data_IF_589132827475
#
_entry.id   IF_589132827475
#
_cell.length_a   1.000
_cell.length_b   1.000
_cell.length_c   1.000
_cell.angle_alpha   90.00
_cell.angle_beta   90.00
_cell.angle_gamma   90.00
#
_symmetry.space_group_name_H-M   'P 1'
#
loop_
_entity.id
_entity.type
_entity.pdbx_description
1 polymer ?
#
# COMPACT_ATOMS: atom_id res chain seq x y z
N UNK A 1 -2.45 -10.54 1.62
CA UNK A 1 -1.75 -10.00 2.54
C UNK A 1 -1.91 -9.67 4.05
N UNK A 2 -1.73 -9.13 4.71
CA UNK A 2 -2.09 -8.33 6.31
C UNK A 2 -1.84 -7.53 6.84
N UNK A 3 -2.58 -7.22 7.62
CA UNK A 3 -2.16 -5.47 8.40
C UNK A 3 -2.05 -6.20 9.88
N UNK A 4 -0.62 -5.04 10.19
CA UNK A 4 -0.29 -5.32 11.76
C UNK A 4 -0.69 -4.07 12.63
N UNK A 5 -0.75 -3.91 13.24
CA UNK A 5 -0.84 -2.66 14.13
C UNK A 5 0.30 -2.83 15.12
N UNK A 6 0.74 -1.15 15.53
CA UNK A 6 1.93 -1.11 16.20
C UNK A 6 1.33 0.07 17.14
N UNK A 7 0.38 0.21 18.33
CA UNK A 7 -0.41 0.93 18.97
C UNK A 7 0.55 2.01 19.82
N UNK A 8 1.93 1.07 19.70
CA UNK A 8 2.58 2.42 21.36
C UNK A 8 4.19 2.88 20.48
N UNK A 9 3.70 2.70 19.05
CA UNK A 9 5.08 3.60 18.24
C UNK A 9 4.17 5.12 18.15
N UNK A 10 5.25 5.73 17.81
CA UNK A 10 5.11 7.56 17.84
C UNK A 10 4.48 7.80 19.56
N UNK A 11 5.12 7.45 20.14
CA UNK A 11 4.73 8.22 21.56
C UNK A 11 3.36 7.74 21.35
N UNK A 12 3.04 6.46 21.90
CA UNK A 12 1.58 5.92 21.67
C UNK A 12 0.88 6.94 20.57
N UNK A 13 1.28 7.46 19.77
CA UNK A 13 0.41 7.88 18.55
C UNK A 13 -0.26 6.59 17.77
N UNK A 14 0.92 5.38 17.74
CA UNK A 14 0.38 4.25 17.27
C UNK A 14 0.46 4.39 15.37
N UNK A 15 0.64 3.55 15.37
CA UNK A 15 0.91 3.02 13.35
C UNK A 15 0.12 1.87 12.94
N UNK A 16 -0.02 1.76 11.60
CA UNK A 16 -0.09 0.04 11.21
C UNK A 16 0.96 -0.54 9.94
N UNK A 17 0.94 -1.44 9.68
CA UNK A 17 1.75 -1.67 8.67
C UNK A 17 1.13 -2.76 7.90
N UNK A 18 1.26 -2.39 6.65
CA UNK A 18 0.63 -3.79 5.53
C UNK A 18 1.71 -4.44 4.71
N UNK A 19 1.39 -5.87 4.95
CA UNK A 19 2.77 -6.82 4.26
C UNK A 19 2.27 -7.51 3.28
N UNK A 20 2.27 -7.83 2.37
CA UNK A 20 2.34 -8.55 1.23
C UNK A 20 2.46 -9.88 1.66
N UNK A 21 1.38 -10.84 0.76
CA UNK A 21 1.24 -12.11 1.06
C UNK A 21 2.56 -12.93 0.37
N UNK A 22 3.48 -13.53 0.53
CA UNK A 22 4.07 -14.57 -0.64
C UNK A 22 3.51 -16.14 -0.53
N UNK A 23 2.49 -16.54 -0.97
CA UNK A 23 2.04 -17.89 -1.28
C UNK A 23 1.58 -18.16 0.08
N UNK A 24 2.37 -19.29 0.96
CA UNK A 24 1.90 -19.61 2.03
C UNK A 24 2.74 -18.59 3.77
N UNK A 25 3.59 -17.85 2.90
CA UNK A 25 4.66 -17.17 3.79
C UNK A 25 3.88 -15.63 3.82
N UNK A 26 4.75 -14.57 4.30
CA UNK A 26 4.06 -12.75 4.24
C UNK A 26 5.54 -12.47 4.01
N UNK A 27 6.16 -11.55 3.01
CA UNK A 27 7.01 -10.92 3.02
C UNK A 27 7.20 -10.19 4.47
N UNK A 28 8.72 -10.01 4.50
CA UNK A 28 9.62 -9.49 5.62
C UNK A 28 9.82 -8.11 5.55
N UNK A 29 9.53 -7.32 4.78
CA UNK A 29 9.59 -5.61 4.68
C UNK A 29 7.61 -5.59 4.75
N UNK A 30 7.43 -4.54 5.07
CA UNK A 30 6.28 -3.73 5.00
C UNK A 30 6.34 -3.58 3.57
N UNK A 31 5.23 -2.99 2.62
CA UNK A 31 4.55 -2.60 1.74
C UNK A 31 4.36 -1.44 1.80
N UNK A 32 3.34 -0.75 2.97
CA UNK A 32 2.95 0.44 3.51
C UNK A 32 3.12 0.66 5.03
N UNK A 33 3.10 2.00 5.44
CA UNK A 33 3.20 1.97 6.82
C UNK A 33 2.46 2.94 6.64
N UNK A 34 1.62 3.50 8.09
CA UNK A 34 0.11 4.36 8.45
C UNK A 34 0.35 4.28 9.58
N UNK A 35 1.44 5.74 9.72
CA UNK A 35 0.88 6.47 10.85
C UNK A 35 -0.17 6.96 11.68
N UNK A 36 -0.65 7.34 12.54
CA UNK A 36 -1.82 7.95 13.36
C UNK A 36 -1.86 9.10 12.82
N UNK A 37 -3.13 9.65 11.97
CA UNK A 37 -3.30 10.97 11.98
C UNK A 37 -3.83 11.75 12.95
N UNK A 38 -4.12 11.54 14.04
CA UNK A 38 -4.12 12.31 15.30
C UNK A 38 -3.32 13.47 16.13
N UNK A 39 -3.63 13.76 16.67
CA UNK A 39 -2.71 15.11 17.56
C UNK A 39 -1.92 14.42 18.39
N UNK A 40 -1.80 13.04 18.85
CA UNK A 40 -1.05 12.31 19.46
C UNK A 40 -1.43 12.74 20.99
N UNK A 41 -2.60 13.38 21.70
CA UNK A 41 -3.02 13.65 22.64
C UNK A 41 -4.39 13.15 23.37
N UNK A 42 -5.12 13.20 21.91
CA UNK A 42 -6.86 12.94 22.16
C UNK A 42 -7.11 11.53 20.90
N UNK A 43 -6.23 11.32 20.16
CA UNK A 43 -6.16 9.66 19.60
C UNK A 43 -4.58 9.16 19.56
N UNK A 44 -4.65 8.27 20.50
CA UNK A 44 -3.61 7.63 20.95
C UNK A 44 -4.07 5.81 20.37
N UNK A 45 -2.92 5.24 20.31
CA UNK A 45 -3.07 3.95 20.33
C UNK A 45 -3.52 3.30 18.82
N UNK A 46 -3.35 4.15 18.02
CA UNK A 46 -3.61 3.94 16.62
C UNK A 46 -3.26 2.50 15.98
N UNK A 47 -4.12 1.49 15.85
CA UNK A 47 -3.80 0.30 15.11
C UNK A 47 -3.87 -0.80 16.44
N UNK A 48 -4.55 -0.28 17.54
CA UNK A 48 -4.97 -1.26 18.44
C UNK A 48 -6.22 -2.29 18.21
N UNK A 49 -6.86 -1.72 17.77
CA UNK A 49 -8.21 -2.89 16.54
C UNK A 49 -8.27 -2.34 14.87
N UNK A 50 -8.13 -3.88 14.73
CA UNK A 50 -8.24 -3.58 12.97
C UNK A 50 -9.44 -4.41 12.38
N UNK A 51 -9.96 -4.36 11.65
CA UNK A 51 -10.67 -5.37 10.78
C UNK A 51 -11.26 -4.85 9.42
N UNK A 52 -10.98 -5.62 8.71
CA UNK A 52 -10.72 -5.72 6.99
C UNK A 52 -11.36 -7.15 6.09
N UNK A 53 -12.35 -7.10 6.41
CA UNK A 53 -13.04 -8.46 5.47
C UNK A 53 -14.45 -7.77 4.46
N UNK A 54 -14.57 -6.68 4.59
CA UNK A 54 -15.89 -5.86 3.90
C UNK A 54 -15.67 -5.16 2.92
N UNK A 55 -15.25 -4.59 2.12
CA UNK A 55 -15.76 -3.72 1.03
C UNK A 55 -16.92 -2.16 1.56
N UNK A 56 -16.88 -1.19 2.13
CA UNK A 56 -17.41 -0.19 2.54
C UNK A 56 -17.59 0.98 1.63
N UNK A 57 -17.47 0.91 0.94
CA UNK A 57 -17.56 2.06 -0.51
C UNK A 57 -18.17 1.10 -1.65
N UNK A 58 -17.86 0.39 -2.02
CA UNK A 58 -18.83 -0.32 -3.07
C UNK A 58 -17.87 -0.63 -4.36
N UNK A 59 -16.74 -0.35 -4.22
CA UNK A 59 -15.99 -0.35 -5.61
C UNK A 59 -15.30 -1.81 -5.92
N UNK A 60 -15.35 -2.91 -4.90
CA UNK A 60 -15.27 -4.13 -5.09
C UNK A 60 -13.81 -4.65 -4.11
N UNK A 61 -13.25 -3.60 -3.97
CA UNK A 61 -12.25 -3.78 -2.97
C UNK A 61 -12.39 -3.71 -1.42
N UNK A 62 -11.49 -5.17 -1.14
CA UNK A 62 -11.70 -4.82 0.47
C UNK A 62 -10.71 -3.83 1.12
N UNK A 63 -11.40 -3.07 1.74
CA UNK A 63 -11.43 -1.69 3.09
C UNK A 63 -11.05 -2.17 4.61
N UNK A 64 -10.36 -1.15 4.73
CA UNK A 64 -9.41 -1.21 6.39
C UNK A 64 -9.97 -0.98 7.42
N UNK A 65 -10.34 -0.85 8.51
CA UNK A 65 -10.97 -0.09 9.37
C UNK A 65 -9.72 0.06 10.46
N UNK A 66 -8.83 1.17 11.15
CA UNK A 66 -8.09 1.08 12.36
C UNK A 66 -8.68 2.00 13.55
N UNK A 67 -8.90 1.27 14.31
CA UNK A 67 -9.35 2.01 15.52
C UNK A 67 -8.12 1.90 16.36
N UNK A 68 -8.47 3.16 17.64
CA UNK A 68 -7.44 3.65 18.52
C UNK A 68 -8.07 3.85 19.80
N UNK A 69 -7.78 4.53 20.94
CA UNK A 69 -8.08 5.60 21.94
C UNK A 69 -8.73 6.93 21.01
N UNK A 70 -9.75 7.31 21.01
CA UNK A 70 -10.12 8.78 20.71
C UNK A 70 -10.92 8.50 19.44
N UNK A 71 -10.93 7.33 18.49
CA UNK A 71 -11.72 7.48 17.23
C UNK A 71 -11.38 5.83 16.57
N UNK A 72 -11.73 6.07 15.38
CA UNK A 72 -11.25 5.11 14.07
C UNK A 72 -11.42 5.87 12.88
N UNK A 73 -10.53 4.93 11.83
CA UNK A 73 -10.27 5.62 10.70
C UNK A 73 -10.26 4.66 9.65
N UNK A 74 -11.14 5.05 8.78
CA UNK A 74 -11.76 3.87 7.14
C UNK A 74 -10.84 4.29 6.06
N UNK A 75 -10.13 2.89 5.84
CA UNK A 75 -8.97 3.23 4.46
C UNK A 75 -9.92 2.40 3.20
N UNK A 76 -9.90 3.12 1.97
CA UNK A 76 -10.49 2.73 1.41
C UNK A 76 -9.12 2.38 -0.05
N UNK A 77 -8.99 0.92 -0.35
CA UNK A 77 -8.20 0.26 -1.11
C UNK A 77 -8.45 0.78 -2.44
N UNK A 78 -7.30 0.78 -3.11
CA UNK A 78 -7.22 1.90 -4.19
C UNK A 78 -7.07 0.63 -5.80
N UNK A 79 -7.20 0.73 -6.61
CA UNK A 79 -7.07 -0.35 -8.10
C UNK A 79 -5.62 0.04 -8.29
N UNK A 80 -5.17 -1.09 -8.69
CA UNK A 80 -3.57 -1.09 -9.33
C UNK A 80 -3.44 -1.61 -10.92
N UNK A 81 -2.87 -0.41 -11.42
CA UNK A 81 -2.78 -0.50 -13.03
C UNK A 81 -1.12 -1.44 -12.92
N UNK A 82 -1.17 -2.30 -13.89
CA UNK A 82 -0.26 -2.78 -14.26
C UNK A 82 0.02 -2.46 -15.67
N UNK A 83 1.41 -1.93 -15.93
CA UNK A 83 1.74 -1.15 -17.17
C UNK A 83 3.22 -1.96 -18.00
N UNK A 84 2.65 -2.85 -18.99
CA UNK A 84 3.57 -3.48 -19.59
C UNK A 84 3.98 -2.66 -20.80
N UNK A 85 5.15 -2.51 -20.88
CA UNK A 85 5.69 -1.59 -21.99
C UNK A 85 6.66 -2.80 -22.89
N UNK A 86 6.34 -2.78 -24.18
CA UNK A 86 7.32 -3.43 -25.17
C UNK A 86 7.76 -2.86 -26.21
N UNK A 87 9.31 -2.46 -26.35
CA UNK A 87 9.85 -1.76 -27.45
C UNK A 87 10.46 -2.81 -28.89
N UNK A 88 9.70 -2.19 -29.64
CA UNK A 88 10.13 -2.92 -30.96
C UNK A 88 10.81 -1.49 -31.99
N UNK A 89 12.35 -2.28 -32.56
CA UNK A 89 13.43 -1.49 -32.91
C UNK A 89 13.14 -1.70 -34.89
N UNK A 90 13.34 -0.92 -36.09
CA UNK A 90 13.04 -0.79 -37.22
C UNK A 90 13.97 0.38 -37.63
N UNK A 91 14.95 -0.44 -38.54
CA UNK A 91 15.89 -1.88 -38.25
C UNK A 91 16.52 -2.18 -37.07
N UNK A 92 16.33 -3.68 -36.77
CA UNK A 92 16.76 -4.34 -35.52
C UNK A 92 18.21 -3.77 -35.03
N UNK A 93 18.69 -3.82 -36.31
CA UNK A 93 20.34 -2.93 -36.42
C UNK A 93 20.91 -1.67 -37.35
N UNK A 94 21.23 -1.05 -37.19
CA UNK A 94 21.79 0.32 -37.93
C UNK A 94 22.99 0.03 -38.37
N UNK A 95 23.15 0.09 -40.16
CA UNK A 95 24.18 0.25 -40.32
C UNK A 95 24.67 1.09 -40.89
N UNK A 96 25.67 1.46 -40.20
CA UNK A 96 26.37 2.65 -40.97
C UNK A 96 27.25 2.79 -42.15
N UNK A 97 26.93 1.96 -43.22
CA UNK A 97 27.24 2.55 -44.51
C UNK A 97 26.58 3.10 -44.96
N UNK A 98 25.50 2.39 -44.31
CA UNK A 98 23.68 3.00 -44.97
C UNK A 98 23.48 4.52 -44.14
N UNK A 99 23.26 5.55 -44.75
CA UNK A 99 23.00 6.64 -44.66
C UNK A 99 22.10 7.18 -45.48
N UNK A 100 20.88 6.90 -44.45
CA UNK A 100 19.87 7.00 -45.34
C UNK A 100 18.47 8.46 -44.48
N UNK A 101 19.21 9.39 -43.29
CA UNK A 101 18.81 10.50 -43.13
C UNK A 101 19.46 11.09 -44.03
N UNK A 102 18.58 12.22 -44.69
CA UNK A 102 18.84 13.68 -45.37
C UNK A 102 19.19 14.66 -44.59
#
# INVERSE_FOLDING_TARGET
DIVIGAPLEDDHGGAVYIYHGSGKTIRKEYAQRIPSGGDGKTLKFFGQSIHGEMDLNGDGLTDVTIGGLGGAALFWSRDVAVVKVTMNFEPNKVNIQKKNCR
#
